data_IF_396414123541
#
_entry.id   IF_396414123541
#
_cell.length_a   1.000
_cell.length_b   1.000
_cell.length_c   1.000
_cell.angle_alpha   90.00
_cell.angle_beta   90.00
_cell.angle_gamma   90.00
#
_symmetry.space_group_name_H-M   'P 1'
#
loop_
_entity.id
_entity.type
_entity.pdbx_description
1 polymer ?
#
# COMPACT_ATOMS: atom_id res chain seq x y z
N UNK A 1 7.11 6.27 13.51
CA UNK A 1 7.52 5.63 13.95
C UNK A 1 7.09 4.60 13.75
N UNK A 2 5.05 4.28 13.53
CA UNK A 2 4.12 3.14 13.10
C UNK A 2 4.04 2.85 12.31
N UNK A 3 4.43 3.48 10.94
CA UNK A 3 4.58 3.51 9.55
C UNK A 3 5.48 2.76 9.37
N UNK A 4 6.73 3.13 9.41
CA UNK A 4 7.95 2.45 9.54
C UNK A 4 8.52 1.09 10.17
N UNK A 5 7.72 0.69 10.73
CA UNK A 5 7.35 0.07 11.34
C UNK A 5 6.41 -1.56 10.77
N UNK A 6 5.57 -0.88 10.10
CA UNK A 6 4.37 -1.34 9.26
C UNK A 6 5.08 -2.12 8.06
N UNK A 7 6.14 -1.11 7.42
CA UNK A 7 6.86 -1.10 6.27
C UNK A 7 8.32 -2.37 6.00
N UNK A 8 8.87 -2.34 7.76
CA UNK A 8 9.82 -3.31 7.78
C UNK A 8 9.16 -4.61 8.08
N UNK A 9 7.83 -4.97 8.96
CA UNK A 9 6.93 -5.95 9.28
C UNK A 9 6.90 -6.33 7.54
N UNK A 10 6.59 -5.64 6.93
CA UNK A 10 5.63 -6.22 5.57
C UNK A 10 6.83 -7.13 5.00
N UNK A 11 8.13 -6.28 4.45
CA UNK A 11 8.87 -6.74 3.89
C UNK A 11 9.69 -7.71 4.21
N UNK A 12 9.70 -7.73 5.50
CA UNK A 12 10.36 -8.72 6.41
C UNK A 12 9.40 -10.01 6.53
N UNK A 13 8.42 -10.00 6.59
CA UNK A 13 7.68 -11.49 6.26
C UNK A 13 7.61 -11.91 5.20
N UNK A 14 7.46 -10.84 3.63
CA UNK A 14 7.43 -11.21 2.26
C UNK A 14 8.61 -11.70 1.77
N UNK A 15 9.71 -11.30 2.61
CA UNK A 15 10.97 -12.03 2.50
C UNK A 15 11.24 -13.21 2.82
N UNK A 16 10.63 -13.35 4.33
CA UNK A 16 10.92 -14.71 4.78
C UNK A 16 9.68 -15.82 4.07
N UNK A 17 8.64 -15.56 3.72
CA UNK A 17 7.73 -16.58 3.01
C UNK A 17 8.09 -16.69 1.81
N UNK A 18 8.96 -16.00 1.11
CA UNK A 18 9.50 -16.09 -0.07
C UNK A 18 10.56 -16.59 -0.23
N UNK A 19 11.55 -17.00 0.81
CA UNK A 19 12.81 -17.77 1.05
C UNK A 19 11.94 -19.01 1.30
N UNK A 20 11.40 -19.07 2.02
CA UNK A 20 10.68 -20.47 2.58
C UNK A 20 9.77 -21.27 1.11
N UNK A 21 9.40 -20.51 0.26
CA UNK A 21 8.84 -20.70 -0.80
C UNK A 21 10.10 -21.19 -1.97
N UNK A 22 11.17 -20.40 -2.39
CA UNK A 22 12.28 -20.88 -2.98
C UNK A 22 12.86 -22.08 -2.40
N UNK A 23 12.95 -22.64 -1.06
CA UNK A 23 13.20 -23.57 -0.96
C UNK A 23 12.26 -24.95 -0.87
N UNK A 24 11.20 -24.74 -1.10
CA UNK A 24 9.88 -25.61 -1.11
C UNK A 24 10.35 -26.15 -2.81
N UNK A 25 9.94 -27.88 -2.79
CA UNK A 25 9.97 -28.03 -4.13
C UNK A 25 8.73 -28.58 -4.21
N UNK A 26 8.14 -28.66 -5.83
CA UNK A 26 6.78 -28.86 -6.03
C UNK A 26 7.33 -30.37 -6.29
N UNK A 27 5.97 -31.32 -4.89
CA UNK A 27 5.97 -32.91 -5.18
C UNK A 27 5.96 -33.36 -6.34
N UNK A 28 5.53 -32.57 -7.83
CA UNK A 28 5.04 -32.71 -8.90
C UNK A 28 6.48 -33.36 -9.67
N UNK A 29 7.10 -32.12 -10.24
CA UNK A 29 8.09 -31.81 -10.86
C UNK A 29 9.57 -32.04 -10.25
N UNK A 30 9.76 -31.92 -9.08
CA UNK A 30 11.23 -31.73 -8.38
C UNK A 30 11.46 -30.23 -8.32
N UNK A 31 10.93 -29.34 -9.10
CA UNK A 31 11.41 -27.97 -9.46
C UNK A 31 10.85 -27.19 -7.71
N UNK A 32 11.73 -26.18 -7.52
CA UNK A 32 11.32 -25.13 -6.63
C UNK A 32 9.97 -24.56 -7.49
N UNK A 33 9.24 -24.28 -5.96
CA UNK A 33 7.53 -23.30 -6.58
C UNK A 33 8.10 -21.94 -7.40
N UNK A 34 9.25 -21.46 -6.86
CA UNK A 34 9.48 -19.84 -7.46
C UNK A 34 10.14 -20.17 -8.61
N UNK A 35 10.25 -21.43 -9.56
CA UNK A 35 10.61 -21.25 -10.85
C UNK A 35 10.42 -20.72 -11.84
N UNK A 36 9.47 -20.08 -11.46
CA UNK A 36 8.27 -18.93 -12.92
C UNK A 36 8.40 -17.86 -11.86
N UNK A 37 9.33 -17.37 -11.45
CA UNK A 37 9.48 -16.15 -10.53
C UNK A 37 10.20 -15.16 -11.24
N UNK A 38 10.16 -13.73 -11.20
CA UNK A 38 8.79 -12.76 -11.11
C UNK A 38 7.45 -13.36 -11.95
N UNK A 39 6.34 -13.53 -11.34
CA UNK A 39 5.06 -14.16 -11.68
C UNK A 39 4.90 -12.83 -12.92
N UNK A 40 4.01 -13.03 -14.02
CA UNK A 40 3.42 -11.59 -14.45
C UNK A 40 2.59 -10.39 -13.78
N UNK A 41 2.03 -10.83 -12.66
CA UNK A 41 1.31 -9.64 -11.46
C UNK A 41 2.89 -9.42 -10.80
N UNK A 42 3.83 -9.91 -10.25
CA UNK A 42 4.81 -9.28 -9.63
C UNK A 42 5.84 -7.94 -10.85
N UNK A 43 5.95 -8.53 -11.41
CA UNK A 43 6.25 -7.69 -13.21
C UNK A 43 5.35 -6.54 -12.68
N UNK A 44 4.16 -6.82 -13.08
CA UNK A 44 3.41 -5.37 -12.81
C UNK A 44 2.96 -4.79 -12.46
N UNK A 45 3.52 -5.12 -10.74
CA UNK A 45 3.24 -4.41 -9.68
C UNK A 45 5.01 -3.71 -9.60
N UNK A 46 5.93 -3.93 -10.38
CA UNK A 46 6.72 -3.44 -10.59
C UNK A 46 6.73 -2.02 -11.86
N UNK A 47 5.47 -2.43 -12.51
CA UNK A 47 5.86 -1.27 -13.72
C UNK A 47 5.17 -0.11 -13.43
N UNK A 48 5.78 1.16 -13.24
CA UNK A 48 5.20 2.71 -12.77
C UNK A 48 4.47 3.00 -13.52
N UNK A 49 3.96 2.41 -14.86
CA UNK A 49 2.26 2.91 -15.30
C UNK A 49 1.35 2.27 -14.40
N UNK A 50 1.29 1.38 -14.16
CA UNK A 50 0.27 -0.12 -13.11
C UNK A 50 0.32 0.77 -11.80
N UNK A 51 1.54 1.79 -11.25
CA UNK A 51 0.91 2.16 -10.20
C UNK A 51 0.00 3.70 -9.77
N UNK A 52 -0.35 3.76 -11.26
CA UNK A 52 -1.41 4.58 -11.43
C UNK A 52 -2.83 4.52 -10.32
N UNK A 53 -2.57 3.27 -10.68
CA UNK A 53 -4.39 2.97 -10.17
C UNK A 53 -3.89 2.48 -8.74
N UNK A 54 -3.03 2.18 -8.02
CA UNK A 54 -2.91 2.09 -6.60
C UNK A 54 -2.63 3.79 -5.74
N UNK A 55 -2.28 4.81 -7.05
CA UNK A 55 -2.70 5.53 -6.39
C UNK A 55 -3.83 6.72 -6.47
N UNK A 56 -4.48 6.54 -7.54
CA UNK A 56 -5.63 6.75 -7.47
C UNK A 56 -6.57 6.24 -6.08
N UNK A 57 -6.91 4.97 -5.79
CA UNK A 57 -6.81 4.17 -5.01
C UNK A 57 -6.70 4.71 -3.15
N UNK A 58 -5.39 5.04 -3.35
CA UNK A 58 -5.26 5.74 -2.43
C UNK A 58 -5.74 7.02 -2.18
N UNK A 59 -5.87 7.95 -3.06
CA UNK A 59 -6.31 9.37 -3.09
C UNK A 59 -8.27 9.13 -2.65
N UNK A 60 -8.80 8.34 -2.77
CA UNK A 60 -10.28 7.92 -3.12
C UNK A 60 -10.21 7.15 -1.40
N UNK A 61 -9.24 6.38 -1.07
CA UNK A 61 -9.53 6.00 0.46
C UNK A 61 -8.87 7.19 1.57
N UNK A 62 -8.13 8.23 0.75
CA UNK A 62 -7.77 9.40 1.54
C UNK A 62 -8.98 10.47 1.68
N UNK A 63 -9.69 10.32 1.05
CA UNK A 63 -11.03 10.89 1.29
C UNK A 63 -12.49 10.52 1.98
N UNK A 64 -12.10 9.06 1.70
CA UNK A 64 -13.38 8.62 2.28
C UNK A 64 -13.21 7.91 3.64
N UNK A 65 -12.24 7.88 4.39
CA UNK A 65 -11.74 7.88 5.53
C UNK A 65 -12.20 8.31 6.54
N UNK A 66 -12.32 9.90 6.50
CA UNK A 66 -12.50 10.95 7.19
C UNK A 66 -13.84 10.80 7.88
N UNK A 67 -14.72 10.73 6.20
CA UNK A 67 -16.40 10.31 5.99
C UNK A 67 -16.45 9.37 6.60
N UNK A 68 -16.07 8.25 6.38
CA UNK A 68 -16.62 6.71 7.20
C UNK A 68 -16.20 7.28 8.57
N UNK A 69 -15.22 7.73 9.03
CA UNK A 69 -15.33 7.97 10.31
C UNK A 69 -16.11 8.89 11.13
N UNK A 70 -16.83 9.78 10.83
CA UNK A 70 -17.71 10.74 11.30
C UNK A 70 -18.95 10.08 10.93
N UNK A 71 -19.15 9.15 9.98
CA UNK A 71 -20.51 8.17 9.67
C UNK A 71 -20.41 7.33 10.61
N UNK A 72 -19.61 6.66 11.39
CA UNK A 72 -19.00 5.38 12.28
C UNK A 72 -19.83 4.12 11.45
N UNK A 73 -19.65 4.74 9.75
CA UNK A 73 -19.77 3.64 8.99
C UNK A 73 -19.18 2.96 7.72
N UNK A 74 -18.84 1.81 7.09
CA UNK A 74 -17.94 1.70 6.56
C UNK A 74 -16.47 1.89 6.30
N UNK A 75 -15.76 1.92 7.73
CA UNK A 75 -14.27 2.26 8.14
C UNK A 75 -13.57 1.52 7.45
N UNK A 76 -14.17 -0.07 8.20
CA UNK A 76 -13.41 -1.49 7.27
C UNK A 76 -13.49 -1.88 5.87
N UNK A 77 -14.00 -0.62 4.97
CA UNK A 77 -13.80 -1.06 3.88
C UNK A 77 -13.21 -0.05 3.44
N UNK A 78 -13.08 0.77 4.24
CA UNK A 78 -11.59 2.00 4.04
C UNK A 78 -10.87 1.00 4.27
N UNK A 79 -10.48 0.82 5.14
CA UNK A 79 -9.10 -0.08 6.02
C UNK A 79 -8.61 -1.27 4.51
N UNK A 80 -9.76 -2.07 4.52
CA UNK A 80 -9.12 -2.36 2.55
C UNK A 80 -8.62 -2.20 1.72
N UNK A 81 -9.16 -1.01 1.34
CA UNK A 81 -8.79 0.10 0.28
C UNK A 81 -7.35 0.52 0.87
N UNK A 82 -7.28 0.43 2.04
CA UNK A 82 -5.98 1.50 2.28
C UNK A 82 -4.73 0.27 2.40
N UNK A 83 -4.96 -0.94 2.72
CA UNK A 83 -4.59 -2.75 2.95
C UNK A 83 -4.02 -2.95 1.40
N UNK A 84 -4.84 -2.72 0.47
CA UNK A 84 -4.91 -2.92 -0.74
C UNK A 84 -3.92 -1.99 -1.66
N UNK A 85 -3.84 -0.50 -1.13
CA UNK A 85 -2.92 0.07 -1.58
C UNK A 85 -1.70 0.24 -1.32
N UNK A 86 -1.59 -0.09 0.01
CA UNK A 86 0.09 0.06 0.61
C UNK A 86 0.65 -1.45 0.65
N UNK A 87 0.20 -2.62 1.26
CA UNK A 87 0.87 -3.89 1.44
C UNK A 87 1.81 -4.32 0.19
N UNK A 88 0.42 -4.67 -1.10
CA UNK A 88 0.84 -5.08 -1.92
C UNK A 88 2.47 -4.66 -2.70
N UNK A 89 2.55 -3.31 -2.89
CA UNK A 89 4.08 -2.91 -3.17
C UNK A 89 5.34 -3.05 -2.46
N UNK A 90 5.21 -3.19 -1.10
CA UNK A 90 6.02 -3.60 -0.08
C UNK A 90 6.08 -4.69 0.40
N UNK A 91 5.29 -5.66 -0.43
CA UNK A 91 5.47 -6.90 -0.43
C UNK A 91 6.16 -7.47 -1.66
N UNK A 92 5.83 -7.02 -2.33
CA UNK A 92 7.04 -7.09 -4.04
C UNK A 92 8.42 -7.06 -3.52
N UNK A 93 8.44 -5.47 -2.86
CA UNK A 93 10.00 -5.36 -2.55
C UNK A 93 10.44 -6.49 -1.82
N UNK A 94 9.87 -7.36 -0.76
CA UNK A 94 10.48 -8.21 0.18
C UNK A 94 10.54 -9.57 -1.07
N UNK A 95 9.64 -9.84 -1.68
CA UNK A 95 9.64 -10.89 -2.38
C UNK A 95 10.63 -11.44 -3.38
N UNK A 96 11.01 -9.93 -4.10
CA UNK A 96 12.49 -9.72 -4.89
C UNK A 96 13.68 -10.00 -4.18
N UNK A 97 13.98 -9.92 -3.32
CA UNK A 97 15.07 -10.02 -1.87
C UNK A 97 15.06 -11.92 -1.80
N UNK A 98 14.21 -12.58 -2.25
CA UNK A 98 14.01 -14.08 -1.58
C UNK A 98 14.51 -14.77 -2.85
N UNK A 99 14.57 -14.67 -4.49
CA UNK A 99 14.94 -15.57 -5.51
C UNK A 99 15.79 -15.03 -6.09
N UNK A 100 16.53 -16.32 -7.09
CA UNK A 100 17.78 -15.49 -7.34
C UNK A 100 17.47 -14.93 -8.96
N UNK A 101 16.64 -15.40 -9.58
CA UNK A 101 16.06 -14.62 -10.94
C UNK A 101 15.82 -13.03 -10.85
N UNK A 102 15.82 -12.26 -9.72
CA UNK A 102 15.28 -11.18 -9.14
C UNK A 102 16.66 -10.38 -10.10
N UNK A 103 17.53 -10.75 -10.14
CA UNK A 103 18.82 -10.06 -10.58
C UNK A 103 18.92 -10.13 -12.26
N UNK A 104 17.89 -11.07 -12.81
CA UNK A 104 17.68 -10.47 -14.29
C UNK A 104 17.53 -9.35 -14.91
N UNK A 105 18.33 -9.01 -15.57
CA UNK A 105 18.17 -7.41 -16.37
C UNK A 105 16.84 -7.25 -17.20
N UNK A 106 16.11 -6.16 -16.87
CA UNK A 106 15.24 -5.65 -17.89
C UNK A 106 15.53 -4.83 -18.85
N UNK A 107 15.24 -5.14 -20.22
CA UNK A 107 15.79 -4.80 -21.52
C UNK A 107 15.62 -3.42 -21.46
N UNK A 108 14.21 -2.90 -21.07
CA UNK A 108 13.33 -1.47 -21.10
C UNK A 108 14.17 -0.66 -20.82
N UNK A 109 14.63 -0.93 -19.81
CA UNK A 109 14.92 0.38 -18.28
C UNK A 109 16.64 -0.15 -17.79
N UNK A 110 17.23 -1.26 -17.92
CA UNK A 110 18.61 -1.24 -17.91
C UNK A 110 18.61 -1.54 -16.53
N UNK A 111 17.48 -2.00 -15.72
CA UNK A 111 17.35 -2.18 -14.13
C UNK A 111 17.37 -3.87 -14.23
N UNK A 112 17.98 -4.45 -12.81
CA UNK A 112 17.14 -5.74 -12.57
C UNK A 112 15.78 -5.32 -11.94
N UNK A 113 15.29 -6.70 -12.15
CA UNK A 113 13.71 -6.62 -11.37
C UNK A 113 13.47 -6.16 -9.99
N UNK A 114 14.60 -6.65 -9.04
CA UNK A 114 14.73 -6.55 -7.61
C UNK A 114 15.20 -4.68 -7.71
N UNK A 115 15.81 -4.40 -8.58
CA UNK A 115 15.71 -2.45 -8.20
C UNK A 115 14.72 -1.91 -8.70
N UNK A 116 13.77 -2.54 -9.69
CA UNK A 116 13.00 -2.12 -10.15
C UNK A 116 11.70 -2.05 -9.29
N UNK A 117 11.56 -3.04 -8.44
CA UNK A 117 10.83 -3.75 -7.25
C UNK A 117 11.14 -3.09 -6.49
N UNK A 118 12.35 -2.65 -5.52
CA UNK A 118 12.54 -1.47 -5.04
C UNK A 118 12.05 -0.08 -4.78
N UNK A 119 12.63 0.38 -6.35
CA UNK A 119 12.46 1.84 -6.16
C UNK A 119 10.75 2.07 -6.48
N UNK A 120 10.32 1.51 -7.22
CA UNK A 120 8.94 1.64 -7.47
C UNK A 120 7.82 1.30 -6.15
N UNK A 121 8.17 0.24 -5.37
CA UNK A 121 7.63 -0.28 -4.35
C UNK A 121 7.60 0.84 -3.38
N UNK A 122 8.77 1.33 -2.92
CA UNK A 122 8.81 2.16 -2.05
C UNK A 122 8.33 3.62 -2.29
N UNK A 123 8.71 3.62 -3.71
CA UNK A 123 7.96 5.48 -4.15
C UNK A 123 6.06 4.96 -4.07
N UNK A 124 5.94 4.28 -4.32
CA UNK A 124 4.12 4.25 -4.18
C UNK A 124 3.94 4.03 -2.62
N UNK A 125 4.94 3.64 -1.97
CA UNK A 125 4.04 3.62 -0.66
C UNK A 125 4.02 4.59 0.26
N UNK A 126 5.08 5.52 -0.15
CA UNK A 126 5.61 6.75 0.13
C UNK A 126 4.28 8.38 -0.44
N UNK A 127 4.29 7.69 -1.61
CA UNK A 127 3.19 8.63 -2.28
C UNK A 127 1.68 8.21 -1.77
N UNK A 128 1.53 6.95 -1.53
CA UNK A 128 -0.07 6.70 -1.53
C UNK A 128 0.13 6.99 0.12
N UNK A 129 1.15 7.02 1.00
CA UNK A 129 0.97 7.73 2.32
C UNK A 129 0.53 9.05 2.51
N UNK A 130 1.32 9.79 1.39
CA UNK A 130 1.24 11.17 1.51
C UNK A 130 -0.56 11.11 1.22
N UNK A 131 -0.73 10.45 -0.11
CA UNK A 131 -2.18 10.70 -0.71
C UNK A 131 -3.57 10.47 0.49
N UNK A 132 -3.35 9.34 1.17
CA UNK A 132 -4.14 9.22 2.60
C UNK A 132 -3.73 10.09 3.58
N UNK A 133 -2.63 10.62 4.13
CA UNK A 133 -2.73 11.60 5.09
C UNK A 133 -3.18 13.15 4.56
N UNK A 134 -2.45 13.43 3.59
CA UNK A 134 -3.36 15.10 3.54
C UNK A 134 -4.78 14.87 3.09
N UNK A 135 -5.10 14.67 2.35
CA UNK A 135 -6.49 14.76 2.39
C UNK A 135 -7.49 14.83 3.24
N UNK A 136 -7.44 13.12 4.28
CA UNK A 136 -7.96 13.01 5.63
C UNK A 136 -7.49 14.25 6.55
N UNK A 137 -6.47 14.56 7.06
CA UNK A 137 -5.67 15.64 7.64
C UNK A 137 -7.24 16.82 7.36
N UNK A 138 -7.06 17.70 6.12
CA UNK A 138 -7.99 18.61 5.55
C UNK A 138 -8.94 18.16 5.91
N UNK A 139 -9.98 17.30 5.31
CA UNK A 139 -10.96 16.64 5.62
C UNK A 139 -11.26 16.74 7.04
N UNK A 140 -10.91 16.47 8.09
CA UNK A 140 -11.40 15.99 9.20
C UNK A 140 -11.49 17.62 9.95
N UNK A 141 -10.22 18.18 9.51
CA UNK A 141 -9.97 19.43 10.26
C UNK A 141 -11.37 20.45 9.67
N UNK A 142 -11.92 20.52 8.49
CA UNK A 142 -13.27 20.85 7.76
C UNK A 142 -14.41 20.45 8.72
N UNK A 143 -14.56 18.91 8.76
CA UNK A 143 -15.41 18.48 9.28
C UNK A 143 -15.92 18.93 11.23
N UNK A 144 -14.59 18.81 11.82
CA UNK A 144 -14.21 19.51 13.06
C UNK A 144 -14.60 21.02 13.26
N UNK A 145 -14.41 22.03 12.53
CA UNK A 145 -14.31 23.22 12.30
C UNK A 145 -15.97 23.86 11.93
N UNK A 146 -16.91 23.14 11.36
CA UNK A 146 -18.60 22.82 11.42
C UNK A 146 -18.97 22.57 12.72
N UNK A 147 -18.75 21.10 13.26
CA UNK A 147 -19.25 21.23 14.30
C UNK A 147 -19.19 21.86 15.76
N UNK A 148 -17.82 22.69 15.60
CA UNK A 148 -17.79 23.48 16.01
C UNK A 148 -18.60 24.69 15.81
N UNK A 149 -18.84 25.45 14.95
CA UNK A 149 -19.77 26.28 14.15
C UNK A 149 -21.56 26.26 14.45
N UNK A 150 -21.87 24.77 14.44
CA UNK A 150 -23.05 24.42 14.43
C UNK A 150 -23.14 24.38 16.52
N UNK A 151 -22.52 24.02 16.90
CA UNK A 151 -22.31 24.40 18.81
C UNK A 151 -22.96 25.20 18.96
N UNK A 152 -21.80 26.91 18.61
CA UNK A 152 -21.78 27.69 18.61
C UNK A 152 -22.94 28.04 18.43
N UNK A 153 -23.91 28.02 16.91
CA UNK A 153 -24.85 28.50 16.48
C UNK A 153 -26.05 27.74 17.57
N UNK A 154 -26.07 26.52 17.54
CA UNK A 154 -27.03 25.98 19.11
C UNK A 154 -27.19 26.41 20.38
N UNK A 155 -25.31 26.42 20.72
CA UNK A 155 -25.74 28.03 22.15
C UNK A 155 -26.37 28.96 22.05
N UNK A 156 -26.22 29.46 21.03
CA UNK A 156 -26.57 30.88 21.00
C UNK A 156 -28.07 30.82 20.51
N UNK A 157 -28.59 29.81 19.96
CA UNK A 157 -30.59 29.74 19.99
C UNK A 157 -30.68 28.90 21.14
N UNK A 158 -30.21 28.36 22.28
CA UNK A 158 -30.17 27.70 23.29
C UNK A 158 -30.28 28.85 24.92
N UNK A 159 -30.26 30.22 24.70
CA UNK A 159 -29.66 31.00 25.04
C UNK A 159 -31.33 32.14 25.19
N UNK A 160 -31.84 32.00 24.51
CA UNK A 160 -33.43 32.67 24.14
C UNK A 160 -34.05 31.33 24.30
#
# INVERSE_FOLDING_TARGET
VPLIMVMIITIGISFLLGTIFSNLKNPFNGKPLTENWPTQEMKDRAEPINAIYMIFIALLCGIALPISIIMESGVRFVAIGIATALIPPLANVGLAFSFENSNALDKQYGLTYKEKAIIVGISIFLINTLLLYFPSKYLLNVFVQEDNIFKRIEKFFNIV
#
